data_IF_726152599781
#
_entry.id   IF_726152599781
#
_cell.length_a   1.000
_cell.length_b   1.000
_cell.length_c   1.000
_cell.angle_alpha   90.00
_cell.angle_beta   90.00
_cell.angle_gamma   90.00
#
_symmetry.space_group_name_H-M   'P 1'
#
loop_
_entity.id
_entity.type
_entity.pdbx_description
1 polymer ?
#
# COMPACT_ATOMS: atom_id res chain seq x y z
N UNK A 1 7.79 -11.86 -5.52
CA UNK A 1 9.17 -11.16 -6.86
C UNK A 1 9.44 -10.19 -6.61
N UNK A 2 10.66 -9.33 -6.29
CA UNK A 2 11.13 -7.98 -6.59
C UNK A 2 11.19 -6.98 -7.36
N UNK A 3 10.07 -5.65 -7.33
CA UNK A 3 10.23 -5.00 -8.79
C UNK A 3 11.80 -4.45 -8.90
N UNK A 4 12.55 -4.98 -8.05
CA UNK A 4 14.04 -4.45 -8.56
C UNK A 4 15.34 -5.58 -8.74
N UNK A 5 14.81 -6.25 -8.91
CA UNK A 5 15.52 -7.35 -9.74
C UNK A 5 15.30 -7.45 -11.55
N UNK A 6 14.41 -6.66 -12.26
CA UNK A 6 14.21 -6.46 -13.78
C UNK A 6 14.31 -5.45 -14.43
N UNK A 7 15.00 -4.49 -13.73
CA UNK A 7 15.31 -3.47 -14.24
C UNK A 7 14.01 -2.53 -14.59
N UNK A 8 13.36 -2.76 -14.01
CA UNK A 8 11.75 -1.64 -14.12
C UNK A 8 11.64 -0.38 -13.95
N UNK A 9 11.83 0.65 -15.36
CA UNK A 9 11.47 2.01 -14.98
C UNK A 9 10.49 2.21 -14.12
N UNK A 10 9.35 1.67 -13.92
CA UNK A 10 8.25 2.12 -13.26
C UNK A 10 7.13 1.09 -12.75
N UNK A 11 6.58 1.50 -12.21
CA UNK A 11 5.43 0.64 -11.53
C UNK A 11 4.13 1.13 -11.88
N UNK A 12 3.09 0.47 -12.11
CA UNK A 12 1.55 0.79 -12.67
C UNK A 12 1.51 -0.55 -10.93
N UNK A 13 0.38 0.20 -9.87
CA UNK A 13 -0.02 -1.01 -9.31
C UNK A 13 -0.94 -0.02 -8.43
N UNK A 14 -2.46 -0.46 -8.13
CA UNK A 14 -3.48 0.19 -6.83
C UNK A 14 -2.84 0.69 -6.04
N UNK A 15 -1.78 0.11 -5.34
CA UNK A 15 -1.19 1.23 -4.05
C UNK A 15 -0.38 2.03 -4.19
N UNK A 16 -0.11 2.27 -5.58
CA UNK A 16 0.19 3.61 -6.03
C UNK A 16 -0.01 4.76 -4.90
N UNK A 17 -1.58 4.87 -5.22
CA UNK A 17 -2.95 5.75 -4.34
C UNK A 17 -1.80 6.05 -3.14
N UNK A 18 -2.07 5.42 -2.53
CA UNK A 18 -1.22 5.57 -1.31
C UNK A 18 -0.51 5.33 -0.22
N UNK A 19 0.92 4.39 -1.12
CA UNK A 19 1.89 4.13 -0.97
C UNK A 19 2.79 4.37 -1.83
N UNK A 20 2.45 5.68 -2.46
CA UNK A 20 3.00 5.83 -4.23
C UNK A 20 4.75 6.31 -3.26
N UNK A 21 4.77 7.07 -2.27
CA UNK A 21 6.40 7.93 -1.62
C UNK A 21 7.23 6.62 -1.35
N UNK A 22 7.02 5.41 -1.19
CA UNK A 22 7.78 4.42 -0.43
C UNK A 22 8.29 3.50 -1.71
N UNK A 23 7.58 3.43 -2.60
CA UNK A 23 7.47 3.16 -4.00
C UNK A 23 8.68 3.31 -5.05
N UNK A 24 8.73 4.84 -5.10
CA UNK A 24 9.63 5.90 -5.42
C UNK A 24 11.10 5.89 -4.74
N UNK A 25 11.09 6.01 -3.05
CA UNK A 25 12.26 6.07 -2.36
C UNK A 25 13.27 4.48 -3.12
N UNK A 26 12.08 3.30 -3.42
CA UNK A 26 12.72 2.11 -3.71
C UNK A 26 13.98 2.10 -4.80
N UNK A 27 12.96 2.73 -5.50
CA UNK A 27 13.99 3.10 -6.97
C UNK A 27 15.03 3.86 -6.40
N UNK A 28 14.85 5.45 -5.89
CA UNK A 28 15.91 6.43 -5.75
C UNK A 28 17.16 5.69 -5.03
N UNK A 29 16.41 4.87 -4.17
CA UNK A 29 17.77 4.20 -3.14
C UNK A 29 18.43 3.28 -4.26
N UNK A 30 17.74 2.42 -4.50
CA UNK A 30 18.84 1.41 -5.95
C UNK A 30 19.56 2.07 -6.82
N UNK A 31 19.04 3.11 -7.37
CA UNK A 31 19.67 4.46 -8.28
C UNK A 31 21.24 4.51 -7.84
N UNK A 32 20.98 4.80 -6.18
CA UNK A 32 22.20 5.78 -5.17
C UNK A 32 23.12 4.40 -4.77
N UNK A 33 22.43 3.04 -5.16
CA UNK A 33 23.63 1.95 -4.58
C UNK A 33 23.21 1.46 -3.08
N UNK A 34 21.90 2.38 -2.55
CA UNK A 34 21.42 2.41 -1.00
C UNK A 34 20.98 0.94 -0.86
N UNK A 35 21.40 -0.07 -0.64
CA UNK A 35 20.22 -1.67 -1.45
C UNK A 35 19.90 -1.95 0.38
N UNK A 36 20.66 -0.90 1.57
CA UNK A 36 19.58 -1.42 2.76
C UNK A 36 18.66 -0.24 2.33
N UNK A 37 18.53 0.83 2.24
CA UNK A 37 16.98 1.56 2.46
C UNK A 37 16.21 0.85 1.18
N UNK A 38 16.26 0.64 0.00
CA UNK A 38 15.78 -0.28 -1.09
C UNK A 38 15.02 -1.13 -0.90
N UNK A 39 15.80 -1.90 0.27
CA UNK A 39 15.42 -3.03 0.86
C UNK A 39 14.27 -3.04 1.95
N UNK A 40 14.46 -2.07 3.17
CA UNK A 40 13.55 -1.74 3.84
C UNK A 40 12.66 -1.12 2.98
N UNK A 41 12.28 -0.48 2.17
CA UNK A 41 11.52 0.40 1.77
C UNK A 41 10.61 -0.74 0.96
N UNK A 42 10.90 -1.78 0.64
CA UNK A 42 10.82 -2.34 -0.41
C UNK A 42 9.64 -3.81 1.05
N UNK A 43 10.29 -4.50 1.74
CA UNK A 43 9.77 -4.82 2.78
C UNK A 43 8.35 -4.20 4.19
N UNK A 44 8.37 -3.14 3.77
CA UNK A 44 7.46 -1.74 4.27
C UNK A 44 6.41 -2.06 3.19
N UNK A 45 6.68 -1.35 2.10
CA UNK A 45 5.81 -2.09 0.79
C UNK A 45 4.87 -3.41 0.49
N UNK A 46 5.55 -4.48 0.95
CA UNK A 46 5.08 -5.62 0.97
C UNK A 46 4.43 -5.94 2.38
N UNK A 47 4.80 -5.52 3.44
CA UNK A 47 3.64 -5.44 4.98
C UNK A 47 2.15 -4.71 4.43
N UNK A 48 2.06 -3.85 3.73
CA UNK A 48 0.95 -3.06 3.11
C UNK A 48 0.47 -3.82 2.38
N UNK A 49 1.32 -4.67 1.09
CA UNK A 49 0.14 -5.69 0.49
C UNK A 49 -0.43 -6.52 1.19
N UNK A 50 0.08 -7.34 1.98
CA UNK A 50 -0.35 -8.56 2.76
C UNK A 50 -1.33 -7.72 3.49
N UNK A 51 -1.73 -6.75 4.32
CA UNK A 51 -2.96 -6.76 5.00
C UNK A 51 -3.74 -6.35 3.81
N UNK A 52 -3.44 -5.69 2.71
CA UNK A 52 -4.16 -5.64 2.08
C UNK A 52 -5.12 -6.77 1.27
N UNK A 53 -4.20 -7.93 1.01
CA UNK A 53 -4.77 -9.46 1.13
C UNK A 53 -5.73 -9.95 1.53
N UNK A 54 -5.39 -9.40 3.23
CA UNK A 54 -6.18 -10.21 4.27
C UNK A 54 -7.93 -9.40 3.85
N UNK A 55 -7.92 -8.46 3.05
CA UNK A 55 -9.08 -7.84 2.82
C UNK A 55 -9.88 -7.32 1.75
N UNK A 56 -9.66 -8.45 1.01
CA UNK A 56 -10.04 -9.27 -0.31
C UNK A 56 -9.22 -7.81 -2.00
N UNK A 57 -7.92 -7.83 -1.23
CA UNK A 57 -7.24 -7.13 -1.99
C UNK A 57 -7.57 -5.75 -2.69
N UNK A 58 -6.71 -5.54 -3.25
CA UNK A 58 -6.74 -3.72 -3.64
C UNK A 58 -8.13 -3.00 -4.09
N UNK A 59 -9.35 -3.95 -5.06
CA UNK A 59 -10.18 -3.47 -5.67
C UNK A 59 -11.19 -3.02 -4.23
N UNK A 60 -11.21 -3.68 -3.40
CA UNK A 60 -12.31 -3.33 -1.87
C UNK A 60 -11.40 -2.82 -0.68
N UNK A 61 -10.25 -3.18 -0.41
CA UNK A 61 -9.26 -3.10 0.68
C UNK A 61 -8.84 -1.55 0.47
N UNK A 62 -8.14 -1.52 -0.98
CA UNK A 62 -7.09 -0.36 -1.60
C UNK A 62 -8.20 0.93 -1.08
N UNK A 63 -9.79 0.92 -1.93
CA UNK A 63 -10.65 1.72 -1.57
C UNK A 63 -10.67 2.16 0.30
N UNK A 64 -10.80 1.70 1.07
CA UNK A 64 -10.77 1.72 2.39
C UNK A 64 -10.00 2.17 2.95
N UNK A 65 -8.30 1.72 2.24
CA UNK A 65 -7.34 2.48 2.61
C UNK A 65 -7.47 4.28 2.20
N UNK A 66 -8.02 4.55 1.14
CA UNK A 66 -8.08 5.70 0.65
C UNK A 66 -8.99 6.83 1.15
N UNK A 67 -10.19 5.78 2.13
CA UNK A 67 -10.85 6.48 2.40
C UNK A 67 -10.22 6.69 4.21
N UNK A 68 -9.59 5.70 4.69
CA UNK A 68 -8.58 6.35 5.63
C UNK A 68 -7.64 7.02 5.92
N UNK A 69 -7.45 7.61 4.97
CA UNK A 69 -5.86 8.39 4.43
C UNK A 69 -7.07 9.90 4.43
N UNK A 70 -8.17 10.09 4.24
CA UNK A 70 -8.68 11.15 4.07
C UNK A 70 -9.52 11.35 2.38
N UNK A 71 -9.75 10.37 2.17
CA UNK A 71 -10.20 10.57 0.37
C UNK A 71 -11.23 9.24 0.45
N UNK A 72 -12.64 9.70 0.66
CA UNK A 72 -14.09 8.87 0.27
C UNK A 72 -14.11 8.65 -0.69
N UNK A 73 -13.91 7.32 -1.39
CA UNK A 73 -14.11 6.68 -2.50
C UNK A 73 -15.83 6.22 -2.78
N UNK A 74 -16.27 5.87 -2.08
CA UNK A 74 -17.77 5.51 -1.41
C UNK A 74 -17.62 3.68 -1.56
N UNK A 75 -18.80 3.05 -1.55
CA UNK A 75 -18.88 1.65 -1.62
C UNK A 75 -18.10 1.00 -3.50
N UNK A 76 -17.67 -0.36 -2.55
CA UNK A 76 -17.76 -0.91 -4.10
C UNK A 76 -19.21 -1.30 -5.06
N UNK A 77 -19.07 -1.31 -6.24
CA UNK A 77 -20.44 -1.95 -6.94
C UNK A 77 -20.40 -3.74 -7.30
N UNK A 78 -21.80 -4.20 -6.81
CA UNK A 78 -21.22 -5.93 -7.49
C UNK A 78 -20.95 -6.28 -8.13
N UNK A 79 -19.85 -7.51 -8.33
CA UNK A 79 -20.38 -8.54 -7.31
C UNK A 79 -19.29 -8.47 -6.13
N UNK A 80 -18.53 -7.18 -5.97
CA UNK A 80 -17.73 -7.02 -4.74
C UNK A 80 -18.55 -6.73 -3.66
N UNK A 81 -18.02 -7.89 -2.53
CA UNK A 81 -18.41 -7.83 -0.99
C UNK A 81 -17.37 -7.03 -0.40
N UNK A 82 -18.48 -5.70 -0.12
CA UNK A 82 -18.00 -4.55 0.43
C UNK A 82 -17.03 -4.97 2.02
N UNK A 83 -16.71 -4.28 2.43
CA UNK A 83 -15.90 -4.50 4.41
C UNK A 83 -16.72 -4.57 4.90
N UNK A 84 -16.86 -4.71 6.21
CA UNK A 84 -18.24 -4.22 7.62
C UNK A 84 -17.01 -3.04 7.99
N UNK A 85 -17.56 -2.65 9.04
CA UNK A 85 -17.28 -1.56 10.33
C UNK A 85 -16.09 -2.41 10.54
N UNK A 86 -16.18 -3.48 11.38
CA UNK A 86 -15.30 -4.15 12.15
C UNK A 86 -14.24 -4.64 11.47
N UNK A 87 -14.13 -5.13 9.99
CA UNK A 87 -13.19 -5.54 9.48
C UNK A 87 -12.19 -4.21 9.11
N UNK A 88 -13.15 -3.17 8.13
CA UNK A 88 -12.04 -1.62 8.22
C UNK A 88 -11.72 -1.56 9.49
N UNK A 89 -12.26 -1.52 11.14
CA UNK A 89 -11.15 -1.13 12.06
C UNK A 89 -10.57 -2.34 12.32
N UNK A 90 -10.63 -3.58 12.04
CA UNK A 90 -9.40 -4.16 11.87
C UNK A 90 -7.84 -4.18 10.89
N UNK A 91 -8.59 -3.81 10.30
CA UNK A 91 -7.31 -3.38 8.93
C UNK A 91 -6.69 -2.24 9.32
N UNK A 92 -7.36 -1.20 9.93
CA UNK A 92 -6.47 0.03 10.60
C UNK A 92 -5.60 0.03 11.41
N UNK A 93 -5.85 -1.46 12.40
CA UNK A 93 -5.34 -1.30 13.66
C UNK A 93 -3.81 -2.54 12.73
N UNK A 94 -4.05 -2.93 12.19
CA UNK A 94 -2.78 -3.54 11.44
C UNK A 94 -1.71 -2.58 10.25
N UNK A 95 -2.75 -1.59 9.84
CA UNK A 95 -2.23 -0.80 9.17
C UNK A 95 -1.22 0.61 10.04
N UNK A 96 -1.80 0.42 11.55
CA UNK A 96 -0.82 1.30 12.30
C UNK A 96 0.07 0.79 12.92
N UNK A 97 0.11 -0.76 13.29
CA UNK A 97 1.21 -1.56 13.52
C UNK A 97 1.93 -1.46 12.41
N UNK A 98 1.96 -1.42 11.59
CA UNK A 98 3.25 -0.94 10.32
C UNK A 98 3.99 -0.32 10.40
N UNK A 99 2.98 1.11 10.72
CA UNK A 99 3.61 2.41 10.74
C UNK A 99 2.76 3.26 9.58
N UNK A 100 1.82 2.30 8.62
CA UNK A 100 1.60 3.03 7.47
C UNK A 100 1.30 4.47 7.39
N UNK A 101 0.40 5.21 8.27
CA UNK A 101 0.03 6.56 8.70
C UNK A 101 1.19 7.54 8.29
N UNK A 102 2.32 7.18 9.04
CA UNK A 102 3.33 8.33 9.42
C UNK A 102 4.18 8.09 7.79
N UNK A 103 4.07 7.18 7.03
CA UNK A 103 4.89 6.48 5.38
C UNK A 103 3.74 7.18 4.08
N UNK A 104 2.51 6.82 4.34
CA UNK A 104 1.71 6.85 3.43
C UNK A 104 1.86 8.18 2.24
N UNK A 105 0.63 8.27 1.28
CA UNK A 105 1.01 9.41 0.76
C UNK A 105 -0.36 10.49 1.90
N UNK A 106 0.49 11.68 1.88
CA UNK A 106 -0.39 12.82 2.02
C UNK A 106 -1.28 13.29 1.26
N UNK A 107 -2.50 14.23 1.70
CA UNK A 107 -3.38 15.42 0.45
C UNK A 107 -3.27 16.49 1.44
#
# INVERSE_FOLDING_TARGET
>A
RSLAQGGAQGGIGGTTNYNGRELVGIIEAWERGDLETAREKQNFSQAVINVICNYRGNIVGGKRIMKLIGLDLGQNRVPFRNMTDEEEASMKRELEQIGFFERCNRF
#
